data_IF_939889001887
#
_entry.id   IF_939889001887
#
_cell.length_a   1.000
_cell.length_b   1.000
_cell.length_c   1.000
_cell.angle_alpha   90.00
_cell.angle_beta   90.00
_cell.angle_gamma   90.00
#
_symmetry.space_group_name_H-M   'P 1'
#
loop_
_entity.id
_entity.type
_entity.pdbx_description
1 polymer ?
#
# COMPACT_ATOMS: atom_id res chain seq x y z
N UNK A 1 -60.98 -23.86 -36.65
CA UNK A 1 -62.17 -22.97 -36.16
C UNK A 1 -60.40 -22.06 -35.57
N UNK A 2 -60.99 -20.81 -35.42
CA UNK A 2 -59.80 -20.09 -34.93
C UNK A 2 -60.79 -19.37 -33.64
N UNK A 3 -60.59 -18.94 -32.66
CA UNK A 3 -61.38 -17.87 -31.46
C UNK A 3 -60.76 -16.74 -31.46
N UNK A 4 -61.02 -15.71 -31.22
CA UNK A 4 -61.23 -14.76 -31.53
C UNK A 4 -61.20 -13.33 -30.75
N UNK A 5 -60.24 -13.54 -29.88
CA UNK A 5 -59.67 -12.68 -28.87
C UNK A 5 -58.15 -11.83 -28.76
N UNK A 6 -58.25 -11.27 -29.90
CA UNK A 6 -57.42 -10.06 -30.14
C UNK A 6 -58.06 -8.99 -30.18
N UNK A 7 -57.90 -7.85 -28.52
CA UNK A 7 -58.14 -6.57 -28.28
C UNK A 7 -57.40 -6.40 -27.06
N UNK A 8 -56.54 -5.15 -26.85
CA UNK A 8 -56.24 -4.28 -25.99
C UNK A 8 -56.79 -4.58 -24.72
N UNK A 9 -55.94 -4.71 -23.33
CA UNK A 9 -55.69 -3.34 -22.53
C UNK A 9 -54.08 -2.51 -22.89
N UNK A 10 -54.24 -1.28 -22.86
CA UNK A 10 -53.72 -0.39 -23.04
C UNK A 10 -52.82 -0.16 -21.84
N UNK A 11 -51.79 -0.25 -21.58
CA UNK A 11 -50.52 0.58 -20.37
C UNK A 11 -49.19 0.33 -20.71
N UNK A 12 -48.52 1.63 -21.08
CA UNK A 12 -46.98 1.84 -21.27
C UNK A 12 -46.38 2.77 -20.99
N UNK A 13 -45.11 3.74 -20.49
CA UNK A 13 -44.25 2.48 -20.57
C UNK A 13 -43.51 2.89 -18.65
N UNK A 14 -42.65 3.17 -18.54
CA UNK A 14 -41.34 3.67 -19.01
C UNK A 14 -40.22 2.43 -18.78
N UNK A 15 -38.85 2.61 -18.38
CA UNK A 15 -37.72 2.14 -18.31
C UNK A 15 -37.26 2.15 -17.03
N UNK A 16 -35.92 1.11 -16.47
CA UNK A 16 -35.17 1.11 -16.02
C UNK A 16 -34.47 -0.28 -16.09
N UNK A 17 -32.95 0.15 -16.71
CA UNK A 17 -31.87 -1.19 -16.77
C UNK A 17 -31.80 -1.98 -15.80
N UNK A 18 -31.74 -3.14 -15.70
CA UNK A 18 -30.93 -4.08 -14.64
C UNK A 18 -29.65 -4.13 -14.42
N UNK A 19 -29.00 -3.50 -13.33
CA UNK A 19 -28.08 -3.33 -12.68
C UNK A 19 -26.72 -4.62 -12.80
N UNK A 20 -25.53 -4.25 -12.94
CA UNK A 20 -23.94 -4.84 -13.07
C UNK A 20 -24.21 -5.78 -12.23
N UNK A 21 -24.43 -6.97 -12.49
CA UNK A 21 -23.48 -8.14 -10.94
C UNK A 21 -22.08 -7.71 -10.86
N UNK A 22 -22.05 -6.57 -9.22
CA UNK A 22 -20.82 -6.40 -8.89
C UNK A 22 -20.79 -8.00 -8.20
N UNK A 23 -19.68 -9.07 -8.46
CA UNK A 23 -19.55 -9.80 -7.46
C UNK A 23 -18.93 -9.07 -6.23
N UNK A 24 -19.40 -9.18 -4.77
CA UNK A 24 -18.33 -8.83 -3.48
C UNK A 24 -17.46 -9.56 -3.69
N UNK A 25 -16.30 -8.40 -4.05
CA UNK A 25 -14.34 -8.91 -3.83
C UNK A 25 -14.32 -9.25 -2.13
N UNK A 26 -14.35 -10.13 -1.16
CA UNK A 26 -14.58 -10.27 0.36
C UNK A 26 -13.62 -8.76 1.19
N UNK A 27 -13.84 -8.47 1.66
CA UNK A 27 -12.79 -7.56 3.07
C UNK A 27 -11.50 -8.13 3.61
N UNK A 28 -10.95 -8.53 2.71
CA UNK A 28 -9.49 -9.02 3.43
C UNK A 28 -8.43 -8.24 4.08
N UNK A 29 -9.06 -7.88 4.99
CA UNK A 29 -8.39 -7.11 6.48
C UNK A 29 -6.94 -6.44 6.16
N UNK A 30 -6.75 -5.32 6.05
CA UNK A 30 -6.33 -4.49 5.58
C UNK A 30 -5.40 -4.50 6.81
N UNK A 31 -3.80 -5.62 6.81
CA UNK A 31 -2.73 -5.49 7.33
C UNK A 31 -2.05 -3.85 7.20
N UNK A 32 -3.08 -2.89 7.55
CA UNK A 32 -2.34 -1.52 7.60
C UNK A 32 -2.03 -1.43 9.28
N UNK A 33 -0.43 -0.83 9.54
CA UNK A 33 -0.07 -0.47 10.58
C UNK A 33 -0.70 0.70 10.70
N UNK A 34 -1.80 0.92 11.30
CA UNK A 34 -2.68 2.01 11.24
C UNK A 34 -2.19 2.89 11.98
N UNK A 35 -1.34 3.97 11.26
CA UNK A 35 -1.16 5.27 11.76
C UNK A 35 -2.29 6.47 11.21
N UNK A 36 -3.37 5.81 11.58
CA UNK A 36 -4.99 7.34 11.68
C UNK A 36 -4.51 8.50 11.55
N UNK A 37 -4.34 9.47 10.21
CA UNK A 37 -3.92 11.15 10.57
C UNK A 37 -4.93 11.36 10.99
N UNK A 38 -4.66 11.72 12.05
CA UNK A 38 -5.84 12.07 13.08
C UNK A 38 -4.86 13.56 13.36
N UNK A 39 -4.71 14.84 12.86
CA UNK A 39 -3.58 15.83 13.95
C UNK A 39 -3.54 16.41 15.43
N UNK A 40 -2.59 15.64 15.95
CA UNK A 40 -1.76 16.63 16.94
C UNK A 40 -1.20 16.39 17.44
N UNK A 41 -0.06 16.61 17.82
CA UNK A 41 1.38 16.71 18.76
C UNK A 41 2.10 15.96 18.08
N UNK A 42 3.45 16.03 19.32
CA UNK A 42 4.51 15.00 19.10
C UNK A 42 4.51 14.26 19.93
N UNK A 43 5.90 13.26 19.94
CA UNK A 43 5.98 12.26 20.39
C UNK A 43 4.84 11.11 20.12
N UNK A 44 5.29 9.67 19.74
CA UNK A 44 5.95 8.74 20.48
C UNK A 44 6.79 8.09 19.92
N UNK A 45 8.10 7.43 20.21
CA UNK A 45 9.16 6.51 19.20
C UNK A 45 7.30 5.13 19.09
N UNK A 46 8.08 4.50 17.45
CA UNK A 46 7.46 3.20 17.88
C UNK A 46 8.41 2.07 18.30
N UNK A 47 8.75 2.21 19.41
CA UNK A 47 9.54 1.23 20.53
C UNK A 47 9.06 -0.02 19.73
N UNK A 48 10.47 -0.73 19.04
CA UNK A 48 10.15 -2.19 18.99
C UNK A 48 10.18 -2.86 20.37
N UNK A 49 9.26 -3.83 20.30
CA UNK A 49 9.74 -5.29 21.33
C UNK A 49 10.58 -5.94 21.11
N UNK A 50 12.01 -4.70 21.41
CA UNK A 50 12.99 -5.59 20.84
C UNK A 50 13.61 -6.47 22.17
N UNK A 51 14.31 -7.18 22.11
CA UNK A 51 15.53 -7.81 22.91
C UNK A 51 16.22 -6.75 23.44
N UNK A 52 16.14 -6.79 24.36
CA UNK A 52 17.54 -5.54 25.04
C UNK A 52 18.46 -5.97 24.79
N UNK A 53 19.17 -6.77 24.76
CA UNK A 53 20.69 -7.25 24.14
C UNK A 53 20.84 -6.67 22.31
N UNK A 54 19.68 -6.79 21.71
CA UNK A 54 19.44 -5.82 20.16
C UNK A 54 19.61 -4.65 19.98
N UNK A 55 19.18 -3.90 21.21
CA UNK A 55 19.07 -2.71 21.37
C UNK A 55 20.42 -1.85 21.83
N UNK A 56 21.02 -2.53 23.03
CA UNK A 56 22.20 -2.57 23.39
C UNK A 56 23.20 -2.34 22.43
N UNK A 57 23.42 -3.63 21.66
CA UNK A 57 24.53 -3.69 20.44
C UNK A 57 24.35 -2.52 19.05
N UNK A 58 23.10 -2.25 19.03
CA UNK A 58 22.96 -0.87 17.93
C UNK A 58 22.94 0.56 18.46
N UNK A 59 22.97 0.32 19.72
CA UNK A 59 23.67 2.02 20.69
C UNK A 59 25.30 2.06 20.55
N UNK A 60 25.61 0.84 21.02
CA UNK A 60 27.18 0.71 21.00
C UNK A 60 27.77 0.62 19.63
N UNK A 61 27.19 0.24 18.28
CA UNK A 61 27.49 0.73 16.72
C UNK A 61 27.93 1.80 16.75
N UNK A 62 26.52 2.88 16.72
CA UNK A 62 25.96 3.74 16.60
C UNK A 62 26.60 4.89 17.37
N UNK A 63 27.65 4.77 18.55
CA UNK A 63 28.00 5.37 19.30
C UNK A 63 29.31 5.70 18.84
N UNK A 64 29.88 4.69 17.71
CA UNK A 64 31.24 4.79 17.10
C UNK A 64 31.30 5.23 15.84
N UNK A 65 30.11 5.62 15.19
CA UNK A 65 29.80 6.30 13.75
C UNK A 65 29.83 7.92 13.87
N UNK A 66 31.04 8.40 13.03
CA UNK A 66 31.43 9.73 12.43
C UNK A 66 30.11 10.53 12.70
N UNK A 67 29.94 11.85 12.63
CA UNK A 67 29.12 12.87 12.22
C UNK A 67 28.15 12.68 10.99
N UNK A 68 29.08 12.06 9.79
CA UNK A 68 28.75 11.79 8.43
C UNK A 68 27.90 10.99 7.92
N UNK A 69 28.74 9.61 9.19
CA UNK A 69 27.72 8.26 8.99
C UNK A 69 26.43 8.37 9.60
N UNK A 70 26.67 9.55 10.98
CA UNK A 70 25.12 8.99 11.50
C UNK A 70 24.69 9.61 10.75
N UNK A 71 24.48 10.88 9.85
CA UNK A 71 23.84 11.57 9.05
C UNK A 71 23.09 10.66 7.57
N UNK A 72 24.47 9.81 7.13
CA UNK A 72 23.48 8.79 6.19
C UNK A 72 22.85 7.57 6.82
N UNK A 73 23.00 7.12 7.65
CA UNK A 73 22.52 5.99 8.65
C UNK A 73 21.09 6.51 8.76
N UNK A 74 21.40 7.92 9.36
CA UNK A 74 19.62 8.13 9.64
C UNK A 74 18.70 8.37 8.90
N UNK A 75 19.04 9.20 7.40
CA UNK A 75 18.59 9.43 6.38
C UNK A 75 18.26 7.95 5.67
N UNK A 76 19.06 7.34 5.92
CA UNK A 76 18.63 5.69 5.03
C UNK A 76 17.49 5.38 5.62
N UNK A 77 17.55 4.94 6.88
CA UNK A 77 16.83 4.11 8.42
C UNK A 77 15.52 4.94 8.21
N UNK A 78 15.13 6.14 7.90
CA UNK A 78 14.18 6.75 8.17
C UNK A 78 13.35 6.68 6.31
N UNK A 79 14.42 6.41 5.36
CA UNK A 79 13.34 6.78 3.80
C UNK A 79 13.02 5.17 3.70
N UNK A 80 11.48 5.69 3.26
CA UNK A 80 10.77 3.98 2.29
C UNK A 80 10.20 5.14 1.03
N UNK A 81 9.74 4.08 0.02
CA UNK A 81 8.87 4.08 -0.96
C UNK A 81 7.50 4.53 -0.48
N UNK A 82 6.58 5.53 -0.91
CA UNK A 82 4.98 5.74 -1.36
C UNK A 82 4.51 4.43 -1.91
N UNK A 83 3.83 3.54 -1.05
CA UNK A 83 3.57 2.33 -1.47
C UNK A 83 2.27 2.56 -3.09
N UNK A 84 1.57 3.68 -2.54
CA UNK A 84 0.79 4.02 -3.42
C UNK A 84 1.24 4.63 -5.03
N UNK A 85 2.23 5.23 -4.91
CA UNK A 85 3.58 5.66 -6.27
C UNK A 85 4.05 4.59 -6.71
N UNK A 86 4.41 3.35 -5.87
CA UNK A 86 5.19 2.19 -6.76
C UNK A 86 4.14 1.26 -7.34
N UNK A 87 2.75 1.08 -6.18
CA UNK A 87 1.81 0.50 -7.21
C UNK A 87 1.42 1.06 -8.71
N UNK A 88 1.41 2.56 -8.73
CA UNK A 88 0.98 3.09 -9.79
C UNK A 88 1.95 2.68 -10.95
N UNK A 89 3.25 2.83 -10.54
CA UNK A 89 4.39 2.36 -11.61
C UNK A 89 4.35 1.11 -11.80
N UNK A 90 4.09 0.51 -10.92
CA UNK A 90 4.35 -1.19 -11.46
C UNK A 90 2.72 -1.68 -12.24
N UNK A 91 1.73 -0.70 -11.58
CA UNK A 91 0.61 -0.75 -13.23
C UNK A 91 0.83 -0.51 -14.42
N UNK A 92 1.70 0.40 -15.03
CA UNK A 92 1.69 1.03 -15.68
C UNK A 92 2.97 0.49 -16.57
N UNK A 93 4.26 -0.12 -15.82
CA UNK A 93 5.68 -0.91 -16.69
C UNK A 93 4.88 -2.27 -16.55
N UNK A 94 3.76 -3.24 -16.01
CA UNK A 94 3.36 -4.41 -15.81
C UNK A 94 1.80 -4.53 -16.87
N UNK A 95 1.60 -3.53 -17.04
CA UNK A 95 0.24 -3.30 -17.68
C UNK A 95 -0.90 -3.85 -16.81
N UNK A 96 -0.97 -4.64 -15.93
CA UNK A 96 -1.84 -5.04 -14.89
C UNK A 96 -2.00 -3.93 -13.96
N UNK A 97 -3.64 -4.11 -13.98
CA UNK A 97 -4.25 -3.30 -13.07
C UNK A 97 -4.51 -3.95 -11.40
N UNK A 98 -4.37 -4.74 -11.50
CA UNK A 98 -4.32 -5.59 -9.44
C UNK A 98 -2.52 -6.01 -9.66
N UNK A 99 -2.05 -5.26 -8.66
CA UNK A 99 -0.91 -5.42 -8.11
C UNK A 99 -0.81 -5.95 -7.33
N UNK A 100 -0.54 -7.03 -6.52
CA UNK A 100 -0.52 -8.16 -5.28
C UNK A 100 0.19 -6.65 -4.49
N UNK A 101 -0.15 -6.73 -3.37
CA UNK A 101 0.39 -5.90 -1.88
C UNK A 101 1.97 -6.41 -1.24
N UNK A 102 2.33 -7.82 -1.47
CA UNK A 102 3.11 -8.38 -1.18
C UNK A 102 4.38 -8.09 -2.10
N UNK A 103 3.75 -8.05 -3.53
CA UNK A 103 4.99 -7.73 -4.44
C UNK A 103 5.37 -6.27 -4.42
N UNK A 104 4.07 -5.50 -4.29
CA UNK A 104 4.47 -3.95 -4.18
C UNK A 104 5.53 -3.43 -2.93
N UNK A 105 5.36 -4.71 -1.63
CA UNK A 105 6.38 -4.77 -0.94
C UNK A 105 7.59 -5.07 -1.03
N UNK A 106 7.91 -5.93 -1.44
CA UNK A 106 9.18 -6.94 -2.29
C UNK A 106 9.82 -5.79 -3.18
N UNK A 107 9.28 -4.98 -3.93
CA UNK A 107 9.70 -3.88 -4.81
C UNK A 107 9.87 -2.96 -4.26
N UNK A 108 9.39 -2.69 -3.28
CA UNK A 108 9.92 -1.06 -2.60
C UNK A 108 11.03 -1.40 -1.84
N UNK A 109 11.06 -2.75 -1.21
CA UNK A 109 12.54 -3.06 -0.49
C UNK A 109 13.75 -3.55 -1.33
N UNK A 110 13.53 -4.12 -2.42
CA UNK A 110 14.57 -3.97 -3.48
C UNK A 110 14.75 -2.97 -4.47
N UNK A 111 14.22 -2.04 -4.46
CA UNK A 111 14.96 -0.58 -4.59
C UNK A 111 15.10 -0.09 -3.75
N UNK A 112 14.28 0.02 -2.08
CA UNK A 112 15.72 0.70 -0.93
C UNK A 112 16.79 0.27 -1.23
N UNK A 113 17.35 -1.35 -1.11
CA UNK A 113 18.34 -1.81 -1.43
C UNK A 113 19.35 -1.19 -2.48
N UNK A 114 19.05 -1.24 -3.77
CA UNK A 114 19.45 -1.24 -4.53
C UNK A 114 19.81 0.77 -4.87
N UNK A 115 18.97 1.52 -4.27
CA UNK A 115 19.23 2.95 -4.00
C UNK A 115 19.99 3.15 -3.05
N UNK A 116 19.88 1.76 -1.56
CA UNK A 116 21.18 2.31 -0.61
C UNK A 116 22.58 1.73 -1.49
N UNK A 117 22.65 0.83 -1.82
CA UNK A 117 24.04 0.62 -2.88
C UNK A 117 24.90 1.49 -3.57
N UNK A 118 23.72 2.04 -4.47
CA UNK A 118 24.26 3.32 -5.05
C UNK A 118 24.84 4.42 -4.86
N UNK A 119 24.08 4.93 -3.23
CA UNK A 119 24.10 5.95 -2.56
C UNK A 119 25.43 5.71 -1.75
N UNK A 120 25.97 4.85 -1.42
CA UNK A 120 27.32 4.62 -0.78
C UNK A 120 28.40 4.31 -1.44
N UNK A 121 28.29 3.79 -2.93
CA UNK A 121 29.36 3.65 -3.92
C UNK A 121 29.65 5.01 -4.37
N UNK A 122 28.81 6.14 -4.95
CA UNK A 122 29.62 7.57 -4.83
C UNK A 122 29.64 8.39 -4.26
#
# INVERSE_FOLDING_TARGET
MKDPFEAAIDESPPESPVETEQTPEEDERAMGVRRQLKKRKTSVVAEPTADPVKMAKMKAILAQFTENQISRYESFRRSAFQKGNMKKMLQNITGNQKIDPLINIVVCGITKMFVGELVETD
#
